data_IF_331021090334
#
_entry.id   IF_331021090334
#
_cell.length_a   1.000
_cell.length_b   1.000
_cell.length_c   1.000
_cell.angle_alpha   90.00
_cell.angle_beta   90.00
_cell.angle_gamma   90.00
#
_symmetry.space_group_name_H-M   'P 1'
#
loop_
_entity.id
_entity.type
_entity.pdbx_description
1 polymer ?
#
# COMPACT_ATOMS: atom_id res chain seq x y z
N UNK A 1 2.93 2.62 27.50
CA UNK A 1 3.81 2.95 28.29
C UNK A 1 4.07 1.95 29.41
N UNK A 2 5.06 1.27 28.99
CA UNK A 2 5.89 0.81 30.13
C UNK A 2 5.61 1.31 31.47
N UNK A 3 4.68 0.41 32.54
CA UNK A 3 5.26 1.13 34.19
C UNK A 3 6.69 1.23 34.53
N UNK A 4 6.86 2.35 35.02
CA UNK A 4 8.08 2.62 35.73
C UNK A 4 8.59 1.78 36.84
N UNK A 5 9.51 1.50 37.33
CA UNK A 5 10.24 0.99 37.91
C UNK A 5 9.87 1.59 39.96
N UNK A 6 9.36 2.67 39.65
CA UNK A 6 8.75 3.48 40.53
C UNK A 6 7.88 3.23 40.72
N UNK A 7 6.68 3.07 40.07
CA UNK A 7 5.59 3.13 40.20
C UNK A 7 4.88 1.71 40.03
N UNK A 8 5.86 0.87 40.32
CA UNK A 8 5.45 -0.62 41.08
C UNK A 8 6.84 -0.96 42.18
N UNK A 9 6.97 0.08 42.82
CA UNK A 9 8.56 -0.15 43.83
C UNK A 9 7.65 -1.07 45.04
N UNK A 10 6.29 -0.57 45.25
CA UNK A 10 5.61 -1.62 46.30
C UNK A 10 5.04 -2.54 46.20
N UNK A 11 4.56 -2.93 44.74
CA UNK A 11 3.57 -3.33 44.37
C UNK A 11 4.78 -5.41 44.46
N UNK A 12 3.49 -6.37 44.94
CA UNK A 12 4.14 -7.54 44.26
C UNK A 12 3.92 -8.36 43.14
N UNK A 13 4.83 -9.25 42.49
CA UNK A 13 4.74 -9.83 41.17
C UNK A 13 2.89 -9.84 40.81
N UNK A 14 2.40 -10.45 41.68
CA UNK A 14 0.85 -10.78 41.18
C UNK A 14 0.26 -9.60 40.57
N UNK A 15 0.36 -8.18 41.44
CA UNK A 15 0.07 -7.07 41.12
C UNK A 15 0.58 -6.52 40.02
N UNK A 16 1.98 -6.64 39.31
CA UNK A 16 2.62 -6.20 38.81
C UNK A 16 1.97 -7.29 37.12
N UNK A 17 1.83 -7.91 37.55
CA UNK A 17 1.24 -9.26 36.76
C UNK A 17 -0.02 -8.72 35.64
N UNK A 18 -1.26 -8.49 36.76
CA UNK A 18 -2.57 -8.08 36.69
C UNK A 18 -2.27 -7.05 35.71
N UNK A 19 -1.69 -5.43 36.17
CA UNK A 19 -1.78 -4.47 35.70
C UNK A 19 -0.89 -4.70 33.76
N UNK A 20 0.38 -5.35 34.24
CA UNK A 20 0.85 -5.90 32.48
C UNK A 20 -0.34 -6.50 31.38
N UNK A 21 -1.04 -7.28 32.29
CA UNK A 21 -1.82 -7.59 31.16
C UNK A 21 -3.03 -6.98 30.75
N UNK A 22 -3.27 -5.87 31.42
CA UNK A 22 -4.47 -4.98 31.08
C UNK A 22 -4.09 -4.16 29.87
N UNK A 23 -2.73 -3.79 29.46
CA UNK A 23 -1.83 -3.56 28.17
C UNK A 23 -1.54 -4.86 27.28
N UNK A 24 -1.34 -6.22 28.03
CA UNK A 24 -1.00 -7.21 27.21
C UNK A 24 -1.62 -8.24 27.30
N UNK A 25 -2.98 -8.81 26.83
CA UNK A 25 -3.71 -9.55 27.42
C UNK A 25 -3.60 -11.26 27.77
N UNK A 26 -2.27 -11.14 27.15
CA UNK A 26 -2.43 -12.52 26.21
C UNK A 26 -0.90 -12.98 27.15
N UNK A 27 -0.31 -12.12 27.71
CA UNK A 27 1.29 -12.10 27.95
C UNK A 27 1.59 -13.24 29.28
N UNK A 28 2.34 -14.26 29.42
CA UNK A 28 2.55 -14.79 30.42
C UNK A 28 3.30 -14.26 31.39
N UNK A 29 3.52 -15.22 32.55
CA UNK A 29 4.38 -14.79 34.04
C UNK A 29 5.48 -14.92 33.58
N UNK A 30 6.05 -15.63 33.07
CA UNK A 30 6.88 -15.65 32.38
C UNK A 30 8.03 -15.00 31.65
N UNK A 31 7.16 -14.16 30.57
CA UNK A 31 7.57 -13.10 29.49
C UNK A 31 7.55 -11.88 30.92
N UNK A 32 6.37 -11.79 31.33
CA UNK A 32 5.98 -10.42 32.32
C UNK A 32 7.40 -10.47 33.44
N UNK A 33 7.66 -11.80 33.88
CA UNK A 33 9.03 -11.64 34.29
C UNK A 33 10.18 -11.31 34.29
N UNK A 34 10.48 -11.53 32.73
CA UNK A 34 11.71 -11.63 32.01
C UNK A 34 11.59 -10.21 31.38
N UNK A 35 10.55 -9.02 31.25
CA UNK A 35 10.66 -7.72 30.75
C UNK A 35 10.35 -6.64 31.81
N UNK A 36 10.29 -7.36 33.26
CA UNK A 36 10.19 -6.78 34.12
C UNK A 36 10.94 -5.45 34.59
N UNK A 37 11.01 -4.56 34.82
CA UNK A 37 11.54 -3.46 35.67
C UNK A 37 12.28 -3.42 36.65
N UNK A 38 11.85 -4.24 37.91
CA UNK A 38 12.64 -4.58 38.80
C UNK A 38 13.06 -6.27 38.80
N UNK A 39 14.46 -6.06 39.38
CA UNK A 39 15.64 -7.08 39.25
C UNK A 39 14.75 -8.59 40.08
N UNK A 40 14.16 -7.98 41.64
CA UNK A 40 13.40 -9.37 42.49
C UNK A 40 12.82 -9.86 41.17
N UNK A 41 11.53 -9.11 40.44
CA UNK A 41 10.85 -9.71 39.36
C UNK A 41 11.69 -10.48 38.13
N UNK A 42 12.28 -10.07 37.87
CA UNK A 42 13.44 -10.91 36.90
C UNK A 42 13.66 -12.36 37.52
N UNK A 43 14.29 -12.13 38.48
CA UNK A 43 14.18 -13.38 38.84
C UNK A 43 13.52 -14.42 39.07
N UNK A 44 12.68 -14.00 39.02
CA UNK A 44 10.94 -15.36 39.55
C UNK A 44 10.97 -15.52 37.68
N UNK A 45 11.73 -15.39 36.66
CA UNK A 45 11.84 -16.32 35.30
C UNK A 45 12.10 -17.40 35.63
N UNK A 46 13.06 -17.60 36.32
CA UNK A 46 13.73 -18.95 36.87
C UNK A 46 12.41 -20.22 37.01
N UNK A 47 10.97 -19.77 37.92
CA UNK A 47 10.17 -20.35 38.72
C UNK A 47 8.97 -20.76 37.63
N UNK A 48 9.45 -19.78 37.06
CA UNK A 48 8.02 -20.03 35.79
C UNK A 48 8.16 -21.08 34.52
N UNK A 49 7.33 -21.69 34.37
CA UNK A 49 7.69 -22.02 32.87
C UNK A 49 7.41 -21.56 31.73
N UNK A 50 8.57 -21.09 31.39
CA UNK A 50 8.93 -20.77 29.96
C UNK A 50 7.63 -20.98 29.02
N UNK A 51 7.35 -19.95 28.09
CA UNK A 51 6.00 -20.20 27.25
C UNK A 51 6.98 -21.19 26.33
N UNK A 52 6.29 -22.68 26.20
CA UNK A 52 6.60 -23.32 25.71
C UNK A 52 6.91 -22.10 23.83
N UNK A 53 7.71 -22.69 23.42
CA UNK A 53 7.97 -21.77 21.88
C UNK A 53 6.73 -22.26 21.61
N UNK A 54 5.50 -21.96 21.28
CA UNK A 54 4.54 -22.76 20.90
C UNK A 54 4.86 -23.29 19.26
N UNK A 55 4.33 -24.20 18.76
CA UNK A 55 4.23 -24.50 17.15
C UNK A 55 3.66 -23.83 16.69
N UNK A 56 4.48 -22.31 16.62
CA UNK A 56 4.71 -21.76 15.72
C UNK A 56 5.22 -22.55 15.02
N UNK A 57 4.74 -23.16 13.90
CA UNK A 57 5.60 -23.57 12.60
C UNK A 57 7.24 -22.54 12.46
N UNK A 58 7.84 -23.76 11.46
CA UNK A 58 9.28 -23.00 11.32
C UNK A 58 8.57 -21.93 10.53
N UNK A 59 8.52 -20.65 11.12
CA UNK A 59 8.42 -19.20 10.18
C UNK A 59 9.51 -19.81 8.69
N UNK A 60 8.64 -19.45 7.63
CA UNK A 60 9.26 -19.36 6.30
C UNK A 60 9.56 -17.94 6.60
N UNK A 61 10.95 -17.65 7.39
CA UNK A 61 11.62 -16.87 7.52
C UNK A 61 12.66 -16.42 6.12
N UNK A 62 12.58 -15.49 5.57
CA UNK A 62 13.51 -15.17 4.49
C UNK A 62 14.91 -15.48 4.70
N UNK A 63 15.15 -16.04 3.99
CA UNK A 63 17.02 -16.39 4.39
C UNK A 63 17.08 -15.04 2.84
N UNK A 64 18.34 -14.17 3.88
CA UNK A 64 18.33 -13.33 3.80
C UNK A 64 20.33 -13.05 3.37
N UNK A 65 20.48 -12.85 2.58
CA UNK A 65 22.51 -12.50 2.02
C UNK A 65 22.42 -11.06 1.61
N UNK A 66 23.27 -10.53 2.42
CA UNK A 66 23.62 -9.34 2.24
C UNK A 66 24.94 -8.81 2.13
N UNK A 67 25.77 -7.52 1.39
CA UNK A 67 26.51 -6.90 1.50
C UNK A 67 27.57 -7.69 0.92
N UNK A 68 27.72 -8.62 -0.09
CA UNK A 68 28.57 -9.54 -1.02
C UNK A 68 29.35 -8.44 -2.17
N UNK A 69 30.49 -8.80 -2.51
CA UNK A 69 30.95 -8.00 -3.28
C UNK A 69 30.32 -8.89 -4.53
N UNK A 70 30.96 -10.39 -4.21
CA UNK A 70 30.17 -11.65 -5.32
C UNK A 70 29.67 -12.83 -4.79
N UNK A 71 28.61 -13.03 -5.44
CA UNK A 71 27.95 -14.27 -5.01
C UNK A 71 27.37 -14.97 -6.50
N UNK A 72 27.57 -16.10 -6.23
CA UNK A 72 27.06 -17.57 -7.11
C UNK A 72 25.86 -18.57 -6.48
N UNK A 73 25.11 -18.24 -7.28
CA UNK A 73 23.86 -18.59 -6.71
C UNK A 73 23.44 -19.98 -7.14
N UNK A 74 24.58 -21.07 -7.34
CA UNK A 74 25.23 -22.69 -8.04
C UNK A 74 25.79 -22.90 -6.42
N UNK A 75 26.48 -21.93 -5.95
CA UNK A 75 27.56 -22.47 -4.89
C UNK A 75 27.19 -22.08 -3.55
N UNK A 76 26.03 -20.88 -3.44
CA UNK A 76 25.99 -20.12 -1.72
C UNK A 76 24.82 -21.59 -1.24
N UNK A 77 25.02 -21.59 0.16
CA UNK A 77 24.66 -22.39 0.79
C UNK A 77 23.37 -22.28 1.31
N UNK A 78 22.31 -22.32 0.71
CA UNK A 78 21.13 -22.09 1.04
C UNK A 78 20.19 -23.24 1.97
N UNK A 79 19.55 -22.66 2.44
CA UNK A 79 18.73 -23.99 3.11
C UNK A 79 17.63 -24.99 2.33
N UNK A 80 17.82 -25.79 2.97
CA UNK A 80 16.30 -26.82 2.13
C UNK A 80 15.00 -26.13 2.32
N UNK A 81 14.47 -26.19 1.31
CA UNK A 81 12.86 -25.56 1.44
C UNK A 81 13.02 -24.07 1.84
N UNK A 82 14.14 -23.53 1.25
CA UNK A 82 13.91 -22.46 1.51
C UNK A 82 12.42 -21.30 0.32
N UNK A 83 11.53 -20.73 1.20
CA UNK A 83 10.47 -19.97 0.22
C UNK A 83 10.33 -19.11 0.04
N UNK A 84 11.46 -17.95 0.80
CA UNK A 84 11.97 -16.60 0.29
C UNK A 84 13.28 -16.14 0.36
N UNK A 85 14.01 -15.80 -0.64
CA UNK A 85 15.42 -15.49 -0.68
C UNK A 85 15.32 -14.05 -1.17
N UNK A 86 15.99 -12.98 -0.16
CA UNK A 86 16.07 -11.60 -0.10
C UNK A 86 17.90 -11.52 -0.30
N UNK A 87 18.25 -10.99 -1.60
CA UNK A 87 19.52 -10.63 -1.89
C UNK A 87 19.52 -9.02 -1.75
N UNK A 88 20.55 -8.72 -1.04
CA UNK A 88 20.46 -6.92 -0.37
C UNK A 88 22.08 -6.39 -0.88
N UNK A 89 22.39 -5.60 -1.55
CA UNK A 89 23.86 -4.41 -1.71
C UNK A 89 24.79 -5.60 -2.31
N UNK A 90 24.59 -6.54 -2.82
CA UNK A 90 25.25 -8.02 -3.66
C UNK A 90 25.82 -7.18 -5.22
N UNK A 91 26.90 -6.80 -5.36
CA UNK A 91 28.02 -5.59 -6.24
C UNK A 91 27.82 -6.40 -7.72
N UNK A 92 28.03 -8.01 -7.44
CA UNK A 92 28.02 -9.14 -9.25
C UNK A 92 27.21 -10.34 -8.46
N UNK A 93 26.01 -10.76 -9.06
CA UNK A 93 25.84 -11.79 -8.83
C UNK A 93 25.88 -12.60 -10.20
N UNK A 94 25.98 -14.08 -9.72
CA UNK A 94 26.51 -14.65 -11.39
C UNK A 94 25.79 -16.09 -11.04
N UNK A 95 25.99 -17.07 -11.71
CA UNK A 95 25.10 -18.62 -11.48
C UNK A 95 23.64 -18.84 -11.04
N UNK A 96 22.98 -17.97 -12.11
CA UNK A 96 21.38 -17.70 -12.25
C UNK A 96 21.06 -19.13 -12.10
N UNK A 97 21.05 -20.09 -12.90
CA UNK A 97 20.79 -21.19 -13.09
C UNK A 97 20.62 -21.87 -11.61
N UNK A 98 21.14 -21.63 -9.96
CA UNK A 98 21.49 -22.19 -8.79
C UNK A 98 19.87 -21.73 -8.35
N UNK A 99 18.82 -20.93 -8.88
CA UNK A 99 17.67 -20.61 -8.40
C UNK A 99 16.84 -21.82 -8.93
N UNK A 100 17.01 -22.64 -9.95
CA UNK A 100 16.31 -23.65 -10.42
C UNK A 100 16.68 -24.93 -9.27
N UNK A 101 17.27 -24.95 -8.04
CA UNK A 101 17.33 -25.78 -7.15
C UNK A 101 16.37 -25.39 -5.86
N UNK A 102 15.85 -24.32 -5.89
CA UNK A 102 14.62 -24.00 -4.93
C UNK A 102 13.22 -24.27 -5.37
N UNK A 103 13.00 -25.41 -5.18
CA UNK A 103 11.43 -26.04 -5.69
C UNK A 103 10.61 -25.50 -5.06
N UNK A 104 10.64 -24.98 -3.75
CA UNK A 104 10.20 -24.07 -3.01
C UNK A 104 9.73 -22.50 -2.65
N UNK A 105 10.74 -22.16 -3.68
CA UNK A 105 11.07 -20.30 -3.54
C UNK A 105 9.37 -20.34 -4.20
N UNK A 106 9.02 -19.09 -3.51
CA UNK A 106 7.99 -18.64 -3.51
C UNK A 106 7.92 -16.82 -3.70
N UNK A 107 8.90 -16.42 -3.54
CA UNK A 107 9.27 -15.04 -2.74
C UNK A 107 10.97 -14.58 -3.47
N UNK A 108 11.11 -13.80 -3.91
CA UNK A 108 12.17 -13.43 -4.36
C UNK A 108 12.52 -11.64 -4.35
N UNK A 109 13.63 -11.64 -3.82
CA UNK A 109 13.74 -9.60 -3.49
C UNK A 109 15.10 -9.37 -3.88
N UNK A 110 15.43 -8.72 -4.46
CA UNK A 110 16.64 -7.85 -4.87
C UNK A 110 16.89 -6.54 -4.89
N UNK A 111 17.36 -6.07 -3.67
CA UNK A 111 17.86 -4.79 -3.40
C UNK A 111 19.17 -4.46 -3.56
N UNK A 112 19.49 -3.12 -4.47
CA UNK A 112 20.62 -3.36 -4.66
C UNK A 112 21.66 -3.72 -5.22
N UNK A 113 21.68 -4.81 -5.92
CA UNK A 113 21.88 -5.98 -6.66
C UNK A 113 22.40 -5.38 -8.08
N UNK A 114 23.69 -6.01 -8.45
CA UNK A 114 23.86 -5.93 -9.79
C UNK A 114 24.26 -7.27 -10.22
N UNK A 115 24.26 -7.55 -12.15
CA UNK A 115 25.21 -8.69 -12.47
C UNK A 115 25.94 -7.88 -13.79
N UNK A 116 26.87 -8.99 -14.41
CA UNK A 116 27.50 -9.03 -15.44
C UNK A 116 27.33 -9.62 -16.85
N UNK A 117 26.15 -10.66 -16.30
CA UNK A 117 25.39 -11.52 -17.00
C UNK A 117 24.47 -10.76 -18.45
N UNK A 118 24.23 -11.26 -19.19
CA UNK A 118 22.90 -10.85 -19.82
C UNK A 118 22.11 -11.95 -21.03
N UNK A 119 22.33 -12.82 -20.27
CA UNK A 119 21.55 -14.29 -20.61
C UNK A 119 19.81 -14.32 -19.89
N UNK A 120 19.05 -15.22 -20.20
CA UNK A 120 18.05 -15.72 -19.99
C UNK A 120 17.83 -17.44 -19.46
N UNK A 121 17.34 -17.46 -18.25
CA UNK A 121 17.00 -18.57 -17.54
C UNK A 121 15.95 -19.45 -18.49
N UNK A 122 16.80 -20.91 -18.65
CA UNK A 122 15.64 -21.50 -19.66
C UNK A 122 15.38 -22.90 -18.83
N UNK A 123 14.96 -23.58 -18.34
CA UNK A 123 13.15 -23.09 -17.83
C UNK A 123 12.69 -21.43 -16.99
N UNK A 124 12.04 -20.83 -17.25
CA UNK A 124 11.85 -19.81 -16.34
C UNK A 124 12.09 -20.30 -14.97
N UNK A 125 12.27 -19.31 -13.89
CA UNK A 125 11.72 -19.81 -12.44
C UNK A 125 10.71 -18.97 -12.29
N UNK A 126 9.34 -20.27 -11.87
CA UNK A 126 7.95 -19.57 -11.34
C UNK A 126 8.18 -19.31 -10.00
N UNK A 127 7.86 -17.77 -9.49
CA UNK A 127 7.41 -17.55 -7.96
C UNK A 127 6.28 -16.56 -8.01
N UNK A 128 5.88 -16.70 -6.64
CA UNK A 128 4.58 -16.04 -6.46
C UNK A 128 4.77 -14.23 -6.61
N UNK A 129 6.35 -13.78 -5.52
CA UNK A 129 6.42 -12.51 -6.00
C UNK A 129 7.89 -12.33 -6.28
N UNK A 130 8.02 -11.19 -6.82
CA UNK A 130 9.28 -10.82 -7.66
C UNK A 130 9.37 -9.56 -7.17
N UNK A 131 10.40 -9.00 -6.37
CA UNK A 131 10.82 -7.78 -5.96
C UNK A 131 12.17 -7.15 -6.59
N UNK A 132 12.40 -6.20 -6.97
CA UNK A 132 13.22 -5.55 -7.57
C UNK A 132 13.32 -4.08 -7.03
N UNK A 133 14.70 -3.65 -6.24
CA UNK A 133 14.88 -2.19 -5.62
C UNK A 133 16.51 -1.68 -5.70
N UNK A 134 16.33 -0.75 -6.84
CA UNK A 134 17.34 0.16 -7.02
C UNK A 134 18.63 -1.05 -7.82
N UNK A 135 18.18 -2.11 -8.36
CA UNK A 135 18.93 -2.88 -9.22
C UNK A 135 19.39 -2.62 -10.52
N UNK A 136 20.58 -2.66 -10.65
CA UNK A 136 21.25 -2.62 -12.32
C UNK A 136 20.17 -3.00 -13.50
N UNK A 137 20.28 -2.21 -14.51
CA UNK A 137 19.26 -2.49 -16.02
C UNK A 137 19.50 -3.71 -16.19
N UNK A 138 21.14 -4.51 -16.10
CA UNK A 138 21.20 -5.72 -16.72
C UNK A 138 20.37 -6.75 -15.60
N UNK A 139 20.83 -6.34 -14.15
CA UNK A 139 20.33 -7.34 -13.22
C UNK A 139 18.38 -7.40 -13.62
N UNK A 140 18.04 -5.89 -13.82
CA UNK A 140 16.34 -5.95 -14.39
C UNK A 140 16.33 -7.17 -15.75
N UNK A 141 17.19 -6.99 -16.31
CA UNK A 141 17.18 -7.95 -17.72
C UNK A 141 17.32 -9.10 -17.79
N UNK A 142 17.74 -9.45 -16.72
CA UNK A 142 17.91 -10.80 -17.02
C UNK A 142 17.01 -11.37 -15.46
N UNK A 143 16.37 -10.81 -14.58
CA UNK A 143 15.22 -11.26 -14.24
C UNK A 143 13.81 -10.97 -15.06
N UNK A 144 13.86 -10.36 -15.59
CA UNK A 144 12.48 -9.99 -16.31
C UNK A 144 12.36 -11.10 -17.79
N UNK A 145 13.55 -11.85 -17.84
CA UNK A 145 13.81 -12.51 -18.59
C UNK A 145 13.97 -13.91 -18.81
N UNK A 146 13.75 -14.61 -17.19
CA UNK A 146 14.26 -15.23 -16.57
C UNK A 146 13.28 -15.37 -15.85
N UNK A 147 12.29 -14.88 -14.74
CA UNK A 147 11.50 -15.19 -14.14
C UNK A 147 10.19 -15.29 -14.02
N UNK A 148 9.29 -16.14 -13.81
CA UNK A 148 7.85 -15.49 -13.96
C UNK A 148 6.83 -15.50 -12.65
N UNK A 149 6.32 -14.30 -12.23
CA UNK A 149 5.46 -14.27 -11.22
C UNK A 149 4.51 -13.88 -11.26
N UNK A 150 3.76 -13.94 -10.45
CA UNK A 150 2.04 -13.45 -9.72
C UNK A 150 2.13 -12.11 -9.74
N UNK A 151 3.12 -11.75 -8.64
CA UNK A 151 3.38 -10.49 -8.15
C UNK A 151 4.72 -9.52 -8.72
N UNK A 152 5.01 -8.66 -9.45
CA UNK A 152 6.22 -8.26 -9.68
C UNK A 152 5.93 -6.59 -9.18
N UNK A 153 6.81 -6.31 -8.63
CA UNK A 153 7.45 -4.85 -7.55
C UNK A 153 8.65 -4.06 -8.03
N UNK A 154 8.89 -3.56 -9.14
CA UNK A 154 9.96 -3.30 -9.50
C UNK A 154 10.00 -1.51 -8.99
N UNK A 155 10.97 -1.14 -8.36
CA UNK A 155 11.38 0.83 -7.66
C UNK A 155 12.47 0.84 -7.66
N UNK A 156 13.08 1.61 -8.66
CA UNK A 156 14.30 2.11 -8.93
C UNK A 156 14.12 3.71 -9.25
N UNK A 157 15.42 4.38 -9.42
CA UNK A 157 15.53 5.65 -9.62
C UNK A 157 14.80 6.27 -10.92
N UNK A 158 14.51 7.32 -10.54
CA UNK A 158 13.55 8.50 -11.83
C UNK A 158 14.78 8.44 -12.57
N UNK A 159 15.75 8.03 -12.95
CA UNK A 159 16.63 8.13 -14.23
C UNK A 159 16.18 6.60 -14.59
N UNK A 160 15.68 5.93 -14.12
CA UNK A 160 15.87 4.20 -14.40
C UNK A 160 14.59 3.84 -15.51
N UNK A 161 14.69 3.00 -16.81
CA UNK A 161 13.85 2.74 -17.83
C UNK A 161 13.77 1.45 -17.61
N UNK A 162 12.24 1.15 -17.42
CA UNK A 162 11.62 -0.72 -17.51
C UNK A 162 11.11 -0.87 -18.92
N UNK A 163 11.66 -1.77 -19.26
CA UNK A 163 11.18 -2.33 -20.62
C UNK A 163 10.28 -3.78 -20.56
N UNK A 164 9.20 -3.66 -20.82
CA UNK A 164 8.66 -4.83 -20.36
C UNK A 164 8.25 -5.62 -21.40
N UNK A 165 8.56 -5.63 -22.67
CA UNK A 165 9.04 -6.59 -23.72
C UNK A 165 10.02 -7.55 -23.46
N UNK A 166 10.86 -7.26 -22.00
CA UNK A 166 11.19 -8.29 -21.47
C UNK A 166 10.64 -9.52 -21.16
N UNK A 167 9.41 -9.53 -20.57
CA UNK A 167 8.84 -10.06 -19.68
C UNK A 167 8.77 -12.14 -21.24
N UNK A 168 8.81 -12.72 -20.29
CA UNK A 168 8.78 -13.66 -21.41
C UNK A 168 7.10 -14.47 -20.71
N UNK A 169 6.35 -14.52 -21.30
CA UNK A 169 5.05 -15.12 -20.72
C UNK A 169 4.34 -14.77 -19.92
N UNK A 170 4.24 -13.79 -19.80
CA UNK A 170 3.48 -13.30 -18.23
C UNK A 170 1.89 -13.91 -18.09
N UNK A 171 1.81 -14.71 -18.57
CA UNK A 171 0.67 -15.63 -18.27
C UNK A 171 -0.19 -16.19 -16.84
N UNK A 172 1.05 -15.98 -16.08
CA UNK A 172 0.43 -15.73 -14.39
C UNK A 172 0.20 -14.31 -13.86
N UNK A 173 0.67 -13.07 -14.66
CA UNK A 173 0.75 -12.15 -14.13
C UNK A 173 -0.23 -11.42 -13.64
N UNK A 174 -0.99 -11.06 -12.31
CA UNK A 174 -1.75 -10.44 -11.45
C UNK A 174 -2.15 -9.41 -11.45
N UNK A 175 -0.34 -8.74 -10.93
CA UNK A 175 -0.11 -7.73 -10.00
C UNK A 175 1.40 -7.02 -10.47
N UNK A 176 0.76 -5.61 -10.86
CA UNK A 176 2.31 -5.20 -11.32
C UNK A 176 2.28 -3.85 -10.93
N UNK A 177 3.85 -3.53 -10.25
CA UNK A 177 3.71 -2.35 -9.52
C UNK A 177 5.30 -1.96 -9.98
N UNK A 178 5.46 -0.61 -10.57
CA UNK A 178 6.65 0.03 -11.22
C UNK A 178 6.46 1.60 -10.63
N UNK A 179 7.60 1.62 -10.10
CA UNK A 179 8.07 2.83 -9.82
C UNK A 179 9.40 3.77 -10.70
N UNK A 180 9.70 3.73 -11.42
CA UNK A 180 10.89 4.40 -12.74
C UNK A 180 10.34 5.40 -13.03
N UNK A 181 11.81 6.38 -13.93
CA UNK A 181 11.56 7.14 -14.80
C UNK A 181 11.19 6.97 -15.81
N UNK A 182 10.73 5.67 -16.18
CA UNK A 182 9.83 5.54 -17.88
C UNK A 182 9.61 3.97 -18.02
N UNK A 183 8.60 3.63 -18.31
CA UNK A 183 7.79 2.80 -18.90
C UNK A 183 7.38 2.20 -20.26
N UNK A 184 8.06 1.63 -20.70
CA UNK A 184 7.80 0.83 -21.94
C UNK A 184 7.55 -0.62 -22.05
N UNK A 185 6.81 -0.77 -23.46
CA UNK A 185 6.52 -2.12 -23.88
C UNK A 185 5.25 -2.72 -22.75
N UNK A 186 4.12 -1.72 -22.62
CA UNK A 186 3.36 -2.14 -22.06
C UNK A 186 2.41 -3.47 -22.62
N UNK A 187 2.48 -3.54 -24.49
CA UNK A 187 1.95 -4.08 -24.93
C UNK A 187 2.25 -5.94 -24.56
N UNK A 188 2.90 -5.82 -23.98
CA UNK A 188 3.81 -7.00 -23.66
C UNK A 188 3.03 -7.74 -22.54
N UNK A 189 1.88 -7.01 -21.91
CA UNK A 189 1.09 -7.41 -20.54
C UNK A 189 -0.31 -7.29 -20.77
N UNK A 190 -0.67 -7.29 -22.42
CA UNK A 190 -1.87 -7.05 -22.81
C UNK A 190 -2.82 -8.49 -22.85
N UNK A 191 -1.89 -9.58 -23.02
CA UNK A 191 -2.77 -11.02 -22.47
C UNK A 191 -2.97 -11.55 -20.75
N UNK A 192 -1.61 -10.56 -20.58
CA UNK A 192 -1.61 -10.85 -18.69
C UNK A 192 -2.88 -11.07 -17.81
N UNK A 193 -2.98 -11.78 -16.98
CA UNK A 193 -4.57 -11.67 -15.84
C UNK A 193 -4.50 -10.87 -15.00
N UNK A 194 -3.52 -9.09 -15.73
CA UNK A 194 -3.72 -8.54 -14.19
C UNK A 194 -4.96 -7.73 -13.85
N UNK A 195 -4.70 -7.79 -12.33
CA UNK A 195 -5.84 -7.01 -11.51
C UNK A 195 -5.57 -5.98 -10.67
N UNK A 196 -3.98 -6.25 -10.82
CA UNK A 196 -3.83 -4.60 -10.01
C UNK A 196 -2.49 -3.97 -10.93
N UNK A 197 -2.90 -3.14 -11.52
CA UNK A 197 -1.98 -2.41 -11.68
C UNK A 197 -1.11 -0.74 -11.41
N UNK A 198 -0.05 -0.71 -11.24
CA UNK A 198 0.35 0.47 -10.77
C UNK A 198 1.85 0.98 -11.69
N UNK A 199 1.36 2.18 -12.33
CA UNK A 199 2.86 2.41 -13.30
C UNK A 199 3.16 4.07 -13.45
N UNK A 200 4.41 3.84 -13.38
CA UNK A 200 5.32 5.96 -12.86
C UNK A 200 5.41 6.18 -14.71
N UNK A 201 5.03 7.22 -15.04
CA UNK A 201 5.94 7.98 -16.29
C UNK A 201 5.40 7.23 -17.39
N UNK A 202 4.44 7.05 -18.05
CA UNK A 202 4.08 6.41 -18.84
C UNK A 202 3.51 7.48 -19.93
N UNK A 203 3.43 6.76 -21.14
CA UNK A 203 2.76 7.79 -22.64
C UNK A 203 1.19 6.98 -22.29
N UNK A 204 0.61 8.42 -22.25
CA UNK A 204 -1.04 7.85 -22.41
C UNK A 204 -1.81 8.11 -23.63
N UNK A 205 -1.37 7.03 -24.36
CA UNK A 205 -1.54 6.80 -25.57
C UNK A 205 -3.11 5.99 -26.26
N UNK A 206 -3.22 5.78 -27.68
CA UNK A 206 -3.98 4.62 -27.46
C UNK A 206 -4.04 3.66 -27.66
N UNK A 207 -2.47 2.83 -27.82
CA UNK A 207 -2.09 1.32 -27.03
C UNK A 207 -2.01 1.25 -25.56
N UNK A 208 -2.06 2.49 -24.59
CA UNK A 208 -2.82 2.74 -23.23
C UNK A 208 -3.96 2.44 -23.58
N UNK A 209 -4.65 2.80 -23.70
CA UNK A 209 -6.32 2.90 -23.70
C UNK A 209 -6.71 1.23 -24.54
N UNK A 210 -5.95 0.98 -25.64
CA UNK A 210 -6.12 -0.70 -25.54
C UNK A 210 -5.87 -1.76 -24.52
N UNK A 211 -4.39 -1.42 -23.97
CA UNK A 211 -4.75 -2.19 -23.02
C UNK A 211 -5.47 -2.43 -21.61
N UNK A 212 -6.25 -1.16 -21.68
CA UNK A 212 -6.92 -1.22 -20.36
C UNK A 212 -8.63 -1.62 -21.02
N UNK A 213 -8.81 -1.34 -22.66
CA UNK A 213 -9.72 -1.74 -22.73
C UNK A 213 -10.19 -3.67 -22.63
N UNK A 214 -8.72 -4.10 -23.24
CA UNK A 214 -8.87 -5.33 -22.74
C UNK A 214 -8.44 -5.78 -21.80
N UNK A 215 -8.92 -4.93 -20.75
CA UNK A 215 -8.39 -5.44 -19.33
C UNK A 215 -10.00 -4.87 -18.87
N UNK A 216 -11.08 -4.54 -19.32
CA UNK A 216 -12.20 -3.80 -18.93
C UNK A 216 -12.60 -4.90 -17.51
N UNK A 217 -12.89 -6.20 -17.99
CA UNK A 217 -13.43 -6.49 -16.53
C UNK A 217 -12.75 -7.85 -15.92
N UNK A 218 -11.37 -7.37 -15.64
CA UNK A 218 -10.53 -8.06 -15.15
C UNK A 218 -9.82 -6.93 -14.00
N UNK A 219 -9.47 -5.57 -14.30
CA UNK A 219 -8.59 -4.99 -13.77
C UNK A 219 -9.38 -4.23 -12.58
N UNK A 220 -9.15 -4.62 -11.13
CA UNK A 220 -9.68 -4.02 -9.77
C UNK A 220 -9.16 -2.72 -9.38
N UNK A 221 -7.78 -2.48 -9.74
CA UNK A 221 -6.90 -1.07 -8.85
C UNK A 221 -5.92 -1.04 -9.75
N UNK A 222 -6.06 0.43 -10.04
CA UNK A 222 -4.91 1.21 -11.39
C UNK A 222 -4.58 2.20 -10.43
N UNK A 223 -3.59 2.54 -10.36
CA UNK A 223 -2.56 3.66 -10.14
C UNK A 223 -1.68 4.36 -11.30
N UNK A 224 -1.65 5.44 -11.61
CA UNK A 224 -1.10 6.03 -13.22
C UNK A 224 0.00 7.24 -11.95
N UNK A 225 1.05 7.32 -12.29
CA UNK A 225 1.74 8.09 -11.35
C UNK A 225 2.29 8.98 -13.03
N UNK A 226 2.09 10.06 -13.50
CA UNK A 226 2.53 10.78 -14.81
C UNK A 226 3.02 12.00 -14.52
N UNK A 227 3.73 12.38 -15.05
CA UNK A 227 4.25 13.63 -15.32
C UNK A 227 3.18 14.83 -16.24
N UNK A 228 2.50 14.49 -17.15
CA UNK A 228 1.92 14.56 -17.68
C UNK A 228 0.56 14.75 -17.49
N UNK A 229 -0.40 15.75 -16.64
CA UNK A 229 -1.95 15.79 -16.53
C UNK A 229 -2.63 15.00 -17.19
N UNK A 230 -3.25 14.63 -17.02
CA UNK A 230 -4.49 13.69 -17.92
C UNK A 230 -5.93 13.74 -17.31
N UNK A 231 -7.06 13.21 -17.79
CA UNK A 231 -8.22 13.06 -17.38
C UNK A 231 -8.91 11.63 -17.50
N UNK A 232 -10.05 11.46 -16.81
CA UNK A 232 -10.97 10.41 -17.06
C UNK A 232 -11.66 9.40 -17.93
N UNK A 233 -11.38 10.06 -18.98
CA UNK A 233 -11.76 9.50 -20.42
C UNK A 233 -11.27 8.23 -20.74
N UNK A 234 -9.94 7.62 -20.60
CA UNK A 234 -9.30 6.12 -21.01
C UNK A 234 -9.95 5.12 -19.93
N UNK A 235 -10.68 6.01 -18.91
CA UNK A 235 -11.04 4.73 -17.60
C UNK A 235 -12.50 4.14 -18.11
N UNK A 236 -13.40 4.86 -19.30
CA UNK A 236 -14.65 4.53 -19.31
C UNK A 236 -14.73 2.89 -19.64
N UNK A 237 -13.62 2.38 -20.24
CA UNK A 237 -13.97 0.81 -20.30
C UNK A 237 -13.72 0.33 -19.13
N UNK A 238 -13.37 0.36 -18.27
CA UNK A 238 -12.74 -0.21 -16.62
C UNK A 238 -13.88 -0.76 -16.04
N UNK A 239 -14.82 -1.60 -16.70
CA UNK A 239 -16.01 -2.18 -16.02
C UNK A 239 -15.76 -2.62 -14.35
N UNK A 240 -14.46 -3.67 -14.21
CA UNK A 240 -14.78 -3.76 -13.01
C UNK A 240 -13.51 -3.24 -11.41
N UNK A 241 -13.32 -1.69 -12.46
CA UNK A 241 -12.60 -1.10 -11.34
C UNK A 241 -13.21 -0.65 -10.02
N UNK A 242 -12.43 -0.90 -9.36
CA UNK A 242 -13.06 -0.94 -7.66
C UNK A 242 -12.27 -0.01 -7.06
N UNK A 243 -10.79 0.20 -7.39
CA UNK A 243 -9.86 1.01 -7.01
C UNK A 243 -9.02 2.55 -7.74
N UNK A 244 -9.00 3.85 -7.91
CA UNK A 244 -8.36 4.36 -8.64
C UNK A 244 -7.73 5.86 -7.89
N UNK A 245 -6.21 5.89 -8.02
CA UNK A 245 -5.48 6.43 -7.35
C UNK A 245 -4.87 7.78 -8.38
N UNK A 246 -5.61 8.85 -7.94
CA UNK A 246 -5.78 10.19 -9.30
C UNK A 246 -4.22 10.76 -8.74
N UNK A 247 -3.88 11.30 -10.01
CA UNK A 247 -2.63 12.50 -9.34
C UNK A 247 -3.71 13.72 -9.40
N UNK A 248 -3.40 14.29 -8.00
CA UNK A 248 -3.91 15.85 -8.03
C UNK A 248 -3.67 17.43 -8.96
N UNK A 249 -3.42 16.94 -10.63
CA UNK A 249 -3.23 17.59 -11.23
C UNK A 249 -4.13 18.63 -10.88
N UNK A 250 -4.09 20.24 -10.99
CA UNK A 250 -5.23 20.89 -10.94
C UNK A 250 -6.03 21.23 -12.31
N UNK A 251 -5.04 20.74 -13.21
CA UNK A 251 -5.65 21.19 -14.43
C UNK A 251 -7.18 20.49 -14.73
N UNK A 252 -6.66 19.52 -13.87
CA UNK A 252 -8.20 18.09 -14.45
C UNK A 252 -8.44 18.19 -13.36
N UNK A 253 -8.23 18.62 -12.09
CA UNK A 253 -9.18 18.31 -10.73
C UNK A 253 -10.99 18.54 -11.10
N UNK A 254 -11.24 20.18 -11.62
CA UNK A 254 -12.72 19.38 -11.38
C UNK A 254 -13.42 18.41 -12.43
N UNK A 255 -12.69 18.08 -13.45
CA UNK A 255 -12.74 16.87 -13.79
C UNK A 255 -12.72 15.53 -12.94
N UNK A 256 -11.88 15.09 -12.74
CA UNK A 256 -11.42 14.11 -11.89
C UNK A 256 -12.45 13.80 -10.72
N UNK A 257 -12.83 14.84 -9.92
CA UNK A 257 -13.61 15.04 -8.73
C UNK A 257 -15.17 15.07 -9.16
N UNK A 258 -15.74 15.68 -10.72
CA UNK A 258 -16.96 15.14 -11.46
C UNK A 258 -16.89 13.50 -11.62
N UNK A 259 -15.79 12.77 -11.80
CA UNK A 259 -15.50 11.80 -12.06
C UNK A 259 -16.07 10.82 -10.58
N UNK A 260 -15.35 10.83 -10.00
CA UNK A 260 -15.79 10.55 -8.60
C UNK A 260 -17.05 10.33 -7.96
N UNK A 261 -17.92 11.69 -8.55
CA UNK A 261 -18.95 11.77 -8.10
C UNK A 261 -19.99 10.59 -8.83
N UNK A 262 -19.60 10.90 -10.29
CA UNK A 262 -20.56 9.95 -11.13
C UNK A 262 -20.33 8.64 -10.59
N UNK A 263 -19.18 8.34 -10.52
CA UNK A 263 -18.68 7.19 -10.06
C UNK A 263 -18.77 6.30 -8.78
N UNK A 264 -19.38 6.54 -7.76
CA UNK A 264 -19.16 6.62 -6.21
C UNK A 264 -18.89 4.87 -5.46
N UNK A 265 -18.84 3.61 -6.48
CA UNK A 265 -18.47 2.54 -6.56
C UNK A 265 -17.24 2.14 -6.43
N UNK A 266 -16.20 3.14 -7.08
CA UNK A 266 -14.91 3.13 -7.10
C UNK A 266 -14.42 4.09 -6.16
N UNK A 267 -13.74 3.22 -5.31
CA UNK A 267 -13.01 4.30 -4.16
C UNK A 267 -11.48 4.67 -4.77
N UNK A 268 -11.97 6.34 -5.16
CA UNK A 268 -10.72 7.40 -5.31
C UNK A 268 -9.90 7.75 -4.20
N UNK A 269 -8.90 7.55 -4.67
CA UNK A 269 -7.51 8.56 -3.76
C UNK A 269 -7.15 9.17 -4.70
N UNK A 270 -6.93 10.43 -3.92
CA UNK A 270 -6.35 11.22 -4.62
C UNK A 270 -5.43 11.85 -3.59
N UNK A 271 -3.86 11.84 -4.68
CA UNK A 271 -2.93 12.07 -4.13
C UNK A 271 -2.44 13.46 -4.36
N UNK A 272 -1.10 13.63 -3.95
CA UNK A 272 -0.40 14.76 -3.91
C UNK A 272 0.97 14.32 -5.15
N UNK A 273 0.48 15.50 -5.88
CA UNK A 273 1.82 15.07 -6.72
C UNK A 273 2.93 15.44 -6.41
N UNK A 274 3.89 14.37 -6.04
CA UNK A 274 5.25 13.86 -5.63
C UNK A 274 5.75 14.54 -6.75
N UNK A 275 6.45 15.61 -6.35
CA UNK A 275 7.65 15.80 -8.13
C UNK A 275 8.60 14.93 -7.89
N UNK A 276 8.13 14.30 -9.20
CA UNK A 276 9.64 13.54 -10.28
C UNK A 276 10.37 13.84 -10.16
N UNK A 277 10.64 15.44 -10.23
CA UNK A 277 12.02 16.15 -9.86
C UNK A 277 11.49 16.98 -8.80
N UNK A 278 13.24 17.35 -8.24
CA UNK A 278 13.46 18.53 -6.89
C UNK A 278 13.34 19.43 -7.24
N UNK A 279 12.99 19.85 -8.86
CA UNK A 279 13.15 21.57 -9.50
C UNK A 279 11.64 21.89 -9.50
N UNK A 280 10.61 21.03 -9.21
CA UNK A 280 9.05 21.54 -10.06
C UNK A 280 9.38 22.27 -8.02
N UNK A 281 8.35 23.55 -8.49
CA UNK A 281 8.21 24.01 -7.16
C UNK A 281 7.27 23.21 -6.12
N UNK A 282 7.39 22.88 -5.17
CA UNK A 282 6.35 21.94 -3.98
C UNK A 282 5.34 23.16 -4.26
N UNK A 283 4.22 22.63 -4.81
CA UNK A 283 2.88 22.80 -4.51
C UNK A 283 2.69 22.33 -3.51
N UNK A 284 1.64 22.96 -2.42
CA UNK A 284 1.34 21.72 -1.08
C UNK A 284 0.64 21.19 -1.49
N UNK A 285 0.11 20.05 -1.31
CA UNK A 285 -0.83 19.68 -0.15
C UNK A 285 -1.99 20.36 -0.36
N UNK A 286 -1.63 21.74 0.74
CA UNK A 286 -2.77 22.61 1.92
C UNK A 286 -3.32 23.59 0.38
N UNK A 287 -2.20 23.66 -0.58
CA UNK A 287 -2.58 24.74 -2.28
C UNK A 287 -3.24 23.94 -2.44
N UNK A 288 -3.16 22.60 -2.95
CA UNK A 288 -3.96 21.67 -4.02
C UNK A 288 -5.07 21.53 -3.98
N UNK A 289 -5.39 21.23 -2.04
CA UNK A 289 -6.76 21.52 -1.75
C UNK A 289 -7.17 22.43 -0.95
N UNK A 290 -6.92 23.69 -1.27
CA UNK A 290 -7.31 24.63 -1.06
C UNK A 290 -9.15 24.93 -1.70
N UNK A 291 -9.96 24.65 -0.76
CA UNK A 291 -11.43 24.82 -1.20
C UNK A 291 -12.08 23.46 -2.05
N UNK A 292 -11.04 22.24 -1.21
CA UNK A 292 -12.20 20.80 -1.15
C UNK A 292 -12.68 20.28 -0.14
N UNK A 293 -13.87 20.69 0.41
CA UNK A 293 -14.26 19.88 1.71
C UNK A 293 -15.01 18.51 0.97
N UNK A 294 -13.76 17.20 1.48
CA UNK A 294 -15.16 15.88 1.16
C UNK A 294 -14.72 14.81 1.95
N UNK A 295 -15.47 14.30 2.44
CA UNK A 295 -15.68 13.30 3.27
C UNK A 295 -16.46 11.70 2.24
N UNK A 296 -15.63 11.13 3.01
CA UNK A 296 -17.09 9.43 2.21
C UNK A 296 -16.50 8.42 3.18
N UNK A 297 -16.81 7.31 3.17
CA UNK A 297 -17.71 6.66 4.67
C UNK A 297 -17.15 5.14 4.57
N UNK A 298 -16.82 4.42 5.51
CA UNK A 298 -15.73 3.40 5.69
C UNK A 298 -16.47 1.88 5.01
N UNK A 299 -15.32 0.79 4.92
CA UNK A 299 -15.92 -0.57 5.00
C UNK A 299 -14.42 -1.35 5.65
N UNK A 300 -14.73 -2.37 6.53
CA UNK A 300 -14.06 -2.73 7.87
C UNK A 300 -12.91 -3.26 7.94
N UNK A 301 -12.44 -3.05 6.54
CA UNK A 301 -10.52 -3.80 7.28
C UNK A 301 -9.41 -3.22 6.68
N UNK A 302 -9.52 -1.57 5.72
CA UNK A 302 -7.95 -1.08 6.32
C UNK A 302 -8.28 0.51 5.85
N UNK A 303 -7.56 1.20 6.58
CA UNK A 303 -7.50 2.88 6.96
C UNK A 303 -6.68 3.86 5.76
N UNK A 304 -7.52 4.57 4.89
CA UNK A 304 -6.54 6.04 3.98
C UNK A 304 -7.38 6.86 4.47
N UNK A 305 -6.56 7.94 5.16
CA UNK A 305 -6.57 9.23 5.56
C UNK A 305 -7.63 9.90 5.70
N UNK A 306 -7.79 10.98 7.38
CA UNK A 306 -7.94 12.02 7.85
C UNK A 306 -8.42 13.41 7.01
N UNK A 307 -9.22 14.07 7.52
CA UNK A 307 -9.22 15.76 7.60
C UNK A 307 -8.62 16.08 8.47
N UNK A 308 -8.01 17.48 8.32
CA UNK A 308 -7.89 18.33 9.21
C UNK A 308 -9.14 18.73 9.73
N UNK A 309 -9.69 17.85 10.57
CA UNK A 309 -10.35 18.78 12.45
C UNK A 309 -11.42 17.56 13.04
N UNK A 310 -10.69 17.02 14.03
CA UNK A 310 -11.02 15.87 15.28
C UNK A 310 -12.98 15.83 15.10
N UNK A 311 -13.65 15.85 14.14
CA UNK A 311 -15.18 15.58 14.23
C UNK A 311 -15.29 13.61 14.07
N UNK A 312 -14.46 13.34 13.54
CA UNK A 312 -14.83 11.89 13.19
C UNK A 312 -14.89 10.70 14.92
N UNK A 313 -14.14 11.11 15.64
CA UNK A 313 -13.77 10.82 17.19
C UNK A 313 -14.98 10.85 17.71
N UNK A 314 -15.60 12.51 17.61
CA UNK A 314 -16.90 12.19 18.60
C UNK A 314 -17.82 11.64 18.00
N UNK A 315 -18.36 11.46 16.56
CA UNK A 315 -19.25 10.83 15.47
C UNK A 315 -19.10 9.68 16.16
N UNK A 316 -17.92 8.61 16.14
CA UNK A 316 -18.43 7.26 16.15
C UNK A 316 -18.36 6.67 17.76
N UNK A 317 -18.52 7.55 18.42
CA UNK A 317 -18.69 6.81 20.09
C UNK A 317 -20.47 6.79 19.88
N UNK A 318 -20.97 6.81 19.25
CA UNK A 318 -22.73 7.15 19.62
C UNK A 318 -23.84 5.57 18.34
N UNK A 319 -24.19 4.96 19.47
CA UNK A 319 -24.71 3.85 19.03
C UNK A 319 -26.32 3.99 18.07
N UNK A 320 -26.50 5.65 17.61
CA UNK A 320 -27.43 5.92 16.23
C UNK A 320 -26.91 7.22 16.12
N UNK A 321 -26.85 6.83 15.03
CA UNK A 321 -26.41 8.44 14.39
C UNK A 321 -27.57 8.93 13.45
N UNK A 322 -28.45 9.80 13.68
CA UNK A 322 -29.13 10.61 13.40
C UNK A 322 -28.65 11.84 12.75
N UNK A 323 -29.32 12.31 11.36
CA UNK A 323 -28.16 13.26 10.82
C UNK A 323 -28.57 14.44 11.25
N UNK A 324 -29.50 14.78 12.24
CA UNK A 324 -29.68 15.76 12.82
C UNK A 324 -28.74 16.22 13.72
N UNK A 325 -27.76 14.69 14.84
CA UNK A 325 -26.88 14.97 15.31
C UNK A 325 -25.56 15.41 14.79
N UNK A 326 -25.44 14.20 13.16
CA UNK A 326 -24.49 14.66 12.78
C UNK A 326 -24.79 16.27 12.35
N UNK A 327 -25.23 17.20 11.67
CA UNK A 327 -25.62 18.00 11.50
C UNK A 327 -24.82 19.28 12.74
N UNK A 328 -25.64 18.73 13.79
CA UNK A 328 -24.98 20.05 15.08
C UNK A 328 -23.90 19.87 15.12
N UNK A 329 -22.61 18.57 15.50
CA UNK A 329 -21.70 18.42 15.45
C UNK A 329 -20.79 19.17 14.30
N UNK A 330 -21.38 18.84 12.93
CA UNK A 330 -20.06 19.57 11.93
C UNK A 330 -20.47 21.27 12.01
N UNK A 331 -21.74 21.88 12.38
CA UNK A 331 -22.17 22.91 12.82
C UNK A 331 -21.01 23.70 13.78
N UNK A 332 -20.85 22.58 15.02
CA UNK A 332 -20.21 23.18 16.00
C UNK A 332 -18.44 23.14 15.57
N UNK A 333 -18.05 22.02 15.09
CA UNK A 333 -16.62 22.38 14.91
C UNK A 333 -16.61 23.14 13.51
N UNK A 334 -17.27 23.82 12.80
CA UNK A 334 -17.19 24.90 11.50
C UNK A 334 -17.25 25.89 12.31
N UNK A 335 -17.50 26.00 13.72
CA UNK A 335 -17.63 27.64 14.45
C UNK A 335 -16.42 27.64 15.34
N UNK A 336 -15.60 26.45 15.68
CA UNK A 336 -14.92 26.23 16.42
C UNK A 336 -13.87 26.36 15.67
N UNK A 337 -13.51 26.39 14.04
CA UNK A 337 -12.61 26.70 13.29
C UNK A 337 -13.17 28.01 12.38
N UNK A 338 -13.79 28.77 12.81
CA UNK A 338 -14.16 29.98 12.37
C UNK A 338 -14.35 30.12 10.97
N UNK A 339 -15.11 28.74 10.43
CA UNK A 339 -15.70 28.87 8.90
C UNK A 339 -17.41 29.11 9.01
N UNK A 340 -17.71 30.09 7.76
CA UNK A 340 -19.39 30.38 7.55
C UNK A 340 -19.52 29.26 6.73
N UNK A 341 -20.55 28.48 6.94
CA UNK A 341 -21.38 27.56 6.40
C UNK A 341 -22.75 28.02 6.32
N UNK A 342 -23.32 27.93 5.74
CA UNK A 342 -24.87 27.57 5.40
C UNK A 342 -25.24 26.12 4.88
N UNK A 343 -26.32 25.81 6.12
CA UNK A 343 -26.35 24.78 5.90
C UNK A 343 -28.26 24.47 5.30
N UNK A 344 -27.98 23.10 4.52
CA UNK A 344 -29.65 22.81 3.75
C UNK A 344 -29.88 21.41 3.68
N UNK A 345 -30.71 21.12 4.49
CA UNK A 345 -31.41 19.52 4.28
C UNK A 345 -32.44 19.67 3.17
N UNK A 346 -31.54 18.98 1.79
CA UNK A 346 -32.49 19.07 0.63
C UNK A 346 -32.08 17.69 0.35
N UNK A 347 -33.92 17.21 0.33
CA UNK A 347 -33.71 15.69 0.19
C UNK A 347 -32.71 14.20 1.11
N UNK A 348 -32.89 14.34 2.46
CA UNK A 348 -32.43 13.59 3.09
C UNK A 348 -30.89 14.02 3.26
N UNK A 349 -30.24 14.77 2.80
CA UNK A 349 -28.87 14.89 2.62
C UNK A 349 -28.74 16.25 3.34
N UNK A 350 -27.79 15.99 4.13
CA UNK A 350 -26.64 17.14 5.19
C UNK A 350 -26.05 17.93 3.87
N UNK A 351 -26.22 19.56 3.57
CA UNK A 351 -25.61 20.27 2.43
C UNK A 351 -25.04 21.19 3.56
N UNK A 352 -23.76 21.67 3.44
CA UNK A 352 -22.97 22.68 3.74
C UNK A 352 -22.29 23.12 2.44
N UNK A 353 -22.38 24.62 2.95
CA UNK A 353 -22.41 25.69 2.05
C UNK A 353 -21.57 26.70 2.07
N UNK A 354 -20.43 27.13 1.85
CA UNK A 354 -19.57 28.47 1.88
C UNK A 354 -20.28 29.65 1.73
N UNK A 355 -20.08 30.76 2.16
CA UNK A 355 -20.83 32.11 1.93
C UNK A 355 -20.07 32.60 0.45
N UNK A 356 -18.78 32.10 0.31
CA UNK A 356 -17.91 32.70 -1.12
C UNK A 356 -18.34 31.34 -2.03
N UNK A 357 -18.55 31.97 -3.30
CA UNK A 357 -19.78 31.26 -4.04
C UNK A 357 -18.39 30.56 -5.18
N UNK A 358 -17.75 29.94 -4.97
CA UNK A 358 -16.21 29.38 -5.30
C UNK A 358 -15.90 27.85 -4.85
N UNK A 359 -16.50 27.84 -3.36
CA UNK A 359 -16.17 26.19 -2.90
C UNK A 359 -17.51 25.59 -2.51
N UNK A 360 -17.26 24.48 -2.93
CA UNK A 360 -18.26 23.04 -2.46
C UNK A 360 -19.39 23.25 -3.24
N UNK A 361 -19.51 21.61 -3.43
CA UNK A 361 -20.38 21.26 -3.84
C UNK A 361 -20.81 19.70 -3.45
N UNK A 362 -21.52 19.42 -2.76
CA UNK A 362 -21.74 17.78 -2.24
C UNK A 362 -21.21 17.12 -1.39
N UNK A 363 -21.30 15.77 -1.17
CA UNK A 363 -22.79 15.41 -0.27
C UNK A 363 -22.25 13.83 0.73
N UNK A 364 -22.68 13.64 2.04
CA UNK A 364 -22.50 12.41 1.86
C UNK A 364 -24.06 11.50 1.58
N UNK A 365 -23.86 10.77 0.28
CA UNK A 365 -24.89 10.21 0.41
C UNK A 365 -24.43 8.67 0.35
N UNK A 366 -25.17 7.85 0.73
CA UNK A 366 -25.74 6.15 1.37
C UNK A 366 -24.87 5.78 2.07
N UNK A 367 -25.46 6.56 3.41
CA UNK A 367 -25.77 5.47 5.01
C UNK A 367 -26.99 4.70 4.91
N UNK A 368 -27.47 4.59 3.32
CA UNK A 368 -28.99 3.67 3.43
C UNK A 368 -28.92 2.77 3.01
N UNK A 369 -27.79 2.13 2.18
CA UNK A 369 -27.37 0.94 1.59
C UNK A 369 -26.83 -0.37 1.94
N UNK A 370 -26.30 0.15 2.99
CA UNK A 370 -25.44 -0.76 4.19
C UNK A 370 -26.67 -1.60 5.00
N UNK A 371 -28.36 -1.38 4.84
CA UNK A 371 -28.84 -2.06 6.07
C UNK A 371 -29.62 -2.91 5.19
N UNK A 372 -29.44 -3.39 4.27
CA UNK A 372 -30.59 -4.15 3.32
C UNK A 372 -29.35 -5.12 2.70
N UNK A 373 -28.02 -5.21 2.79
CA UNK A 373 -26.49 -6.16 2.71
C UNK A 373 -25.96 -7.01 3.64
N UNK A 374 -26.92 -6.83 4.66
CA UNK A 374 -26.57 -7.61 5.85
C UNK A 374 -27.71 -8.95 6.08
N UNK A 375 -27.96 -9.85 4.83
CA UNK A 375 -28.60 -10.94 4.78
C UNK A 375 -27.70 -12.20 4.26
#
# INVERSE_FOLDING_TARGET
MPLSAEAIADATFEEYYALYRLEYPKVSRWRAAMSAPRDDFRSLTSQFKPDMKSPLQMLDWPQLIRGRKELDLREVELLPGVRSLILDRIRTLNGWEGLRRLECLTHLSFTLCGTNDNFSISPLVSVDELRIVSGTSNLLKVLLQSVQAKNIYIDHENSARVDLSLLKEPTQLESLTIFCGIVRGLAAIQDAPIRELYVSNIHIDEKFGELLSARANTLESLTILNARPFGPDFLKPLRSLKRFTIPGDLEYRDVWIRFAVENPFIGCRFIRRESVSSKTKHVKPEEIYRGIDILQITTLEKTYFQIASNVADEILDQESLDNEIIEDKLKLAARRNRKRIRWSSELDALVAQTEDLNTCRWIIDQVFLMKDSIL
#
